data_IF_533652475731
#
_entry.id   IF_533652475731
#
_cell.length_a   1.000
_cell.length_b   1.000
_cell.length_c   1.000
_cell.angle_alpha   90.00
_cell.angle_beta   90.00
_cell.angle_gamma   90.00
#
_symmetry.space_group_name_H-M   'P 1'
#
loop_
_entity.id
_entity.type
_entity.pdbx_description
1 polymer ?
#
# COMPACT_ATOMS: atom_id res chain seq x y z
N UNK A 1 -35.64 -11.54 6.24
CA UNK A 1 -35.34 -10.70 4.65
C UNK A 1 -33.85 -10.54 5.34
N UNK A 2 -33.59 -9.63 6.07
CA UNK A 2 -32.45 -9.02 6.47
C UNK A 2 -31.60 -10.09 6.41
N UNK A 3 -31.49 -10.77 7.87
CA UNK A 3 -30.67 -12.31 7.45
C UNK A 3 -29.97 -12.82 6.48
N UNK A 4 -31.44 -12.96 5.44
CA UNK A 4 -30.94 -13.63 4.31
C UNK A 4 -29.72 -12.53 3.45
N UNK A 5 -30.12 -11.28 3.46
CA UNK A 5 -29.57 -10.19 2.68
C UNK A 5 -28.09 -10.41 2.99
N UNK A 6 -27.47 -10.57 4.60
CA UNK A 6 -26.47 -10.43 5.23
C UNK A 6 -25.85 -12.27 4.74
N UNK A 7 -26.47 -13.18 4.88
CA UNK A 7 -25.97 -14.52 4.04
C UNK A 7 -25.52 -13.91 2.57
N UNK A 8 -26.25 -13.36 1.82
CA UNK A 8 -26.23 -13.17 0.30
C UNK A 8 -24.95 -12.27 0.50
N UNK A 9 -24.82 -11.03 1.16
CA UNK A 9 -23.69 -10.38 0.81
C UNK A 9 -22.68 -10.60 1.07
N UNK A 10 -22.84 -11.83 2.26
CA UNK A 10 -21.10 -12.08 2.86
C UNK A 10 -20.42 -13.92 1.75
N UNK A 11 -21.36 -14.08 0.77
CA UNK A 11 -21.76 -14.81 -0.22
C UNK A 11 -21.36 -16.41 0.71
N UNK A 12 -21.96 -16.45 1.88
CA UNK A 12 -22.54 -17.81 2.36
C UNK A 12 -24.05 -18.05 1.53
N UNK A 13 -24.63 -17.62 0.71
CA UNK A 13 -25.24 -17.82 -0.18
C UNK A 13 -25.12 -17.66 -1.61
N UNK A 14 -25.77 -17.89 -2.48
CA UNK A 14 -25.45 -17.64 -4.13
C UNK A 14 -26.47 -16.52 -4.15
N UNK A 15 -27.47 -16.82 -3.68
CA UNK A 15 -29.02 -15.50 -3.82
C UNK A 15 -29.44 -15.25 -2.17
N UNK A 16 -30.41 -14.42 -2.41
CA UNK A 16 -31.33 -14.13 -1.44
C UNK A 16 -32.47 -14.92 -1.01
N UNK A 17 -31.88 -16.10 -0.37
CA UNK A 17 -32.85 -17.16 -0.27
C UNK A 17 -33.61 -17.04 1.65
N UNK A 18 -34.50 -16.73 1.53
CA UNK A 18 -34.75 -16.52 3.19
C UNK A 18 -34.65 -18.33 3.75
N UNK A 19 -35.22 -19.08 3.46
CA UNK A 19 -35.39 -20.85 3.65
C UNK A 19 -34.32 -21.14 3.57
N UNK A 20 -33.11 -20.81 2.86
CA UNK A 20 -31.69 -21.33 2.77
C UNK A 20 -31.17 -20.34 4.38
N UNK A 21 -31.16 -19.65 3.78
CA UNK A 21 -30.79 -18.27 5.44
C UNK A 21 -30.86 -19.02 6.66
N UNK A 22 -32.71 -19.09 6.76
CA UNK A 22 -32.74 -19.90 8.32
C UNK A 22 -31.83 -21.16 8.14
N UNK A 23 -31.49 -21.94 7.87
CA UNK A 23 -30.37 -22.87 8.28
C UNK A 23 -28.85 -22.64 8.73
N UNK A 24 -28.69 -21.72 8.32
CA UNK A 24 -27.12 -21.56 8.68
C UNK A 24 -26.69 -20.88 10.03
N UNK A 25 -26.46 -21.34 10.88
CA UNK A 25 -26.09 -20.79 12.06
C UNK A 25 -25.23 -19.54 12.66
N UNK A 26 -25.71 -18.27 13.26
CA UNK A 26 -25.14 -16.87 12.96
C UNK A 26 -23.20 -16.87 13.67
N UNK A 27 -23.37 -18.18 14.40
CA UNK A 27 -22.05 -18.32 14.58
C UNK A 27 -20.79 -18.85 13.22
N UNK A 28 -21.41 -19.12 12.10
CA UNK A 28 -20.55 -19.17 10.91
C UNK A 28 -20.79 -17.65 10.30
N UNK A 29 -21.42 -16.90 10.39
CA UNK A 29 -21.35 -15.39 9.63
C UNK A 29 -20.05 -14.70 10.26
N UNK A 30 -19.92 -15.16 11.47
CA UNK A 30 -19.03 -14.23 12.58
C UNK A 30 -17.49 -14.91 12.28
N UNK A 31 -17.19 -16.17 12.04
CA UNK A 31 -16.40 -17.08 11.22
C UNK A 31 -16.19 -16.46 10.05
N UNK A 32 -16.92 -16.63 9.03
CA UNK A 32 -16.72 -16.32 7.28
C UNK A 32 -16.38 -14.73 7.69
N UNK A 33 -16.82 -13.65 8.46
CA UNK A 33 -17.13 -12.58 8.39
C UNK A 33 -15.03 -12.44 8.79
N UNK A 34 -14.94 -12.95 9.16
CA UNK A 34 -13.13 -12.96 9.81
C UNK A 34 -12.43 -13.77 8.92
N UNK A 35 -12.45 -14.48 8.12
CA UNK A 35 -12.31 -14.54 7.02
C UNK A 35 -12.34 -14.12 5.64
N UNK A 36 -13.59 -13.20 5.53
CA UNK A 36 -13.75 -12.44 4.38
C UNK A 36 -13.48 -11.30 4.43
N UNK A 37 -13.57 -10.37 5.93
CA UNK A 37 -12.93 -9.08 5.93
C UNK A 37 -11.11 -9.34 5.83
N UNK A 38 -10.46 -9.90 5.89
CA UNK A 38 -9.42 -10.92 6.12
C UNK A 38 -8.55 -11.02 4.33
N UNK A 39 -9.49 -11.11 3.91
CA UNK A 39 -9.45 -11.32 2.33
C UNK A 39 -9.96 -10.44 1.67
N UNK A 40 -10.83 -9.38 1.81
CA UNK A 40 -11.73 -8.28 1.39
C UNK A 40 -11.13 -6.80 1.59
N UNK A 41 -10.38 -6.92 2.73
CA UNK A 41 -10.01 -5.81 3.37
C UNK A 41 -7.92 -5.24 2.74
N UNK A 42 -7.71 -6.43 2.08
CA UNK A 42 -6.47 -6.03 1.86
C UNK A 42 -5.92 -5.34 0.90
N UNK A 43 -4.33 -4.46 0.62
CA UNK A 43 -4.26 -3.64 -0.19
C UNK A 43 -3.94 -4.37 -1.87
N UNK A 44 -4.09 -5.63 -1.95
CA UNK A 44 -4.32 -6.01 -3.00
C UNK A 44 -5.70 -6.52 -3.34
N UNK A 45 -6.48 -6.48 -2.93
CA UNK A 45 -8.23 -6.30 -2.90
C UNK A 45 -8.21 -5.19 -3.22
N UNK A 46 -7.62 -4.14 -2.76
CA UNK A 46 -8.30 -2.51 -3.17
C UNK A 46 -7.44 -2.46 -4.59
N UNK A 47 -6.41 -2.63 -4.94
CA UNK A 47 -5.72 -2.78 -6.03
C UNK A 47 -6.33 -3.16 -7.59
N UNK A 48 -6.82 -4.54 -7.25
CA UNK A 48 -7.86 -5.84 -8.00
C UNK A 48 -9.12 -5.19 -8.36
N UNK A 49 -9.81 -4.43 -7.54
CA UNK A 49 -11.20 -3.79 -7.54
C UNK A 49 -11.07 -2.22 -8.31
N UNK A 50 -10.00 -1.55 -8.50
CA UNK A 50 -9.11 -0.79 -9.00
C UNK A 50 -9.18 -1.19 -10.78
N UNK A 51 -8.47 -2.31 -10.86
CA UNK A 51 -8.12 -2.98 -12.22
C UNK A 51 -6.93 -2.84 -12.32
N UNK A 52 -6.24 -3.42 -11.16
CA UNK A 52 -4.88 -3.87 -11.32
C UNK A 52 -3.96 -2.74 -11.04
N UNK A 53 -4.62 -1.67 -10.89
CA UNK A 53 -3.92 -0.33 -10.70
C UNK A 53 -2.82 -0.86 -9.28
N UNK A 54 -1.41 0.04 -9.42
CA UNK A 54 -0.67 0.34 -8.16
C UNK A 54 -1.27 1.11 -7.03
N UNK A 55 -1.55 0.79 -5.75
CA UNK A 55 -2.03 1.12 -4.82
C UNK A 55 -0.76 0.79 -3.57
N UNK A 56 -0.63 1.94 -2.63
CA UNK A 56 0.57 2.38 -1.96
C UNK A 56 -0.22 2.61 -0.55
N UNK A 57 -0.66 1.76 0.37
CA UNK A 57 -0.74 1.83 2.18
C UNK A 57 0.26 2.20 2.71
N UNK A 58 0.43 3.75 2.87
CA UNK A 58 1.28 4.57 3.87
C UNK A 58 0.82 4.20 5.31
N UNK A 59 1.98 3.88 5.75
CA UNK A 59 1.88 3.20 7.11
C UNK A 59 3.51 3.02 8.06
N UNK A 60 3.19 2.60 9.39
CA UNK A 60 4.90 1.74 9.84
C UNK A 60 5.34 1.25 9.16
N UNK A 61 5.09 0.07 8.39
CA UNK A 61 5.43 -0.65 7.07
C UNK A 61 4.48 0.51 5.97
N UNK A 62 4.89 0.34 4.93
CA UNK A 62 4.50 0.97 3.65
C UNK A 62 4.41 -0.24 2.89
N UNK A 63 2.87 -0.57 2.30
CA UNK A 63 2.78 -1.53 1.75
C UNK A 63 2.37 -1.13 0.78
N UNK A 64 3.07 -2.26 -1.10
CA UNK A 64 2.52 -1.84 -2.09
C UNK A 64 2.32 -2.68 -3.05
N UNK A 65 0.76 -2.82 -3.30
CA UNK A 65 0.23 -3.92 -4.52
C UNK A 65 0.06 -3.26 -6.00
N UNK A 66 -0.04 -4.65 -6.78
CA UNK A 66 -1.05 -3.79 -7.99
C UNK A 66 -1.96 -5.00 -8.13
N UNK A 67 -2.41 -5.48 -7.41
CA UNK A 67 -4.00 -6.70 -6.38
C UNK A 67 -3.38 -8.26 -7.06
N UNK A 68 -1.74 -7.85 -7.64
CA UNK A 68 -1.73 -9.90 -7.99
C UNK A 68 -0.30 -9.81 -7.20
N UNK A 69 0.72 -8.70 -6.86
CA UNK A 69 1.75 -9.12 -6.05
C UNK A 69 1.74 -8.54 -4.84
N UNK A 70 2.32 -7.99 -4.13
CA UNK A 70 2.61 -7.16 -2.34
C UNK A 70 4.12 -6.83 -2.19
N UNK A 71 4.10 -6.04 -2.76
CA UNK A 71 5.40 -5.89 -1.44
C UNK A 71 5.33 -5.02 0.06
N UNK A 72 6.59 -5.08 0.97
CA UNK A 72 6.17 -4.10 1.84
C UNK A 72 8.15 -3.68 2.04
N UNK A 73 7.47 -2.45 2.46
CA UNK A 73 8.56 -0.96 2.91
C UNK A 73 8.59 -0.74 4.13
N UNK A 74 9.78 -1.69 4.95
CA UNK A 74 9.78 -1.35 6.79
C UNK A 74 11.27 -0.36 6.65
N UNK A 75 12.09 -0.27 5.62
CA UNK A 75 13.09 0.49 5.71
C UNK A 75 12.64 2.18 6.35
N UNK A 76 13.69 2.72 7.22
CA UNK A 76 14.09 3.96 6.96
C UNK A 76 12.46 4.83 7.76
N UNK A 77 12.35 4.23 9.14
CA UNK A 77 11.37 4.82 9.72
C UNK A 77 11.14 6.39 10.18
N UNK A 78 10.22 6.75 10.16
CA UNK A 78 9.75 8.49 10.82
C UNK A 78 9.10 8.45 11.88
N UNK A 79 9.25 9.22 12.97
CA UNK A 79 8.06 8.97 13.92
C UNK A 79 7.03 10.38 13.83
N UNK A 80 7.49 10.85 12.54
CA UNK A 80 6.72 12.27 12.47
C UNK A 80 6.45 12.40 10.97
N UNK A 81 5.05 12.94 11.44
CA UNK A 81 4.06 13.12 10.40
C UNK A 81 3.47 14.50 9.95
N UNK A 82 4.34 15.22 8.99
CA UNK A 82 3.96 16.84 8.73
C UNK A 82 3.58 16.72 7.42
N UNK A 83 2.19 17.87 7.16
CA UNK A 83 1.62 18.04 5.54
C UNK A 83 2.68 18.40 4.88
N UNK A 84 2.36 17.76 3.33
CA UNK A 84 2.93 17.92 2.65
C UNK A 84 4.30 16.48 1.90
N UNK A 85 4.48 15.79 2.95
CA UNK A 85 4.91 14.53 2.84
C UNK A 85 4.70 13.72 1.65
N UNK A 86 3.36 13.32 1.84
CA UNK A 86 2.70 12.81 0.48
C UNK A 86 2.75 13.30 -0.95
N UNK A 87 3.07 14.67 -1.14
CA UNK A 87 3.82 15.33 -2.34
C UNK A 87 5.03 14.81 -3.02
N UNK A 88 6.24 14.82 -1.64
CA UNK A 88 7.43 14.71 -1.96
C UNK A 88 7.54 13.07 -2.16
N UNK A 89 6.33 11.88 -1.76
CA UNK A 89 6.51 10.48 -2.02
C UNK A 89 5.90 10.52 -3.79
N UNK A 90 4.68 11.23 -3.91
CA UNK A 90 4.27 11.33 -5.22
C UNK A 90 4.91 11.96 -6.22
N UNK A 91 5.95 12.75 -6.19
CA UNK A 91 7.24 13.22 -7.10
C UNK A 91 7.72 12.54 -7.07
N UNK A 92 9.22 11.39 -5.81
CA UNK A 92 9.75 10.69 -6.28
C UNK A 92 9.00 9.50 -7.01
N UNK A 93 8.08 9.28 -6.50
CA UNK A 93 7.65 7.76 -7.58
C UNK A 93 7.19 8.05 -8.97
N UNK A 94 6.92 9.90 -9.41
CA UNK A 94 6.62 9.88 -10.71
C UNK A 94 7.69 9.62 -11.86
N UNK A 95 8.90 10.24 -10.44
CA UNK A 95 10.40 10.10 -11.32
C UNK A 95 11.00 8.62 -11.55
N UNK A 96 10.44 7.50 -10.48
CA UNK A 96 10.76 6.31 -10.86
C UNK A 96 10.40 5.42 -11.62
N UNK A 97 8.79 5.89 -11.90
CA UNK A 97 7.46 5.66 -12.83
C UNK A 97 8.40 5.99 -14.37
N UNK A 98 8.86 7.14 -14.50
CA UNK A 98 9.89 7.84 -15.67
C UNK A 98 10.63 6.90 -16.30
N UNK A 99 11.85 6.73 -14.79
CA UNK A 99 12.99 5.27 -15.50
C UNK A 99 12.93 4.26 -15.62
N UNK A 100 11.38 3.56 -15.11
CA UNK A 100 10.76 2.14 -15.15
C UNK A 100 9.80 2.03 -17.01
N UNK A 101 9.66 3.32 -17.24
CA UNK A 101 9.64 3.15 -18.75
C UNK A 101 10.11 3.01 -19.61
N UNK A 102 11.49 3.24 -19.15
CA UNK A 102 12.68 3.79 -20.69
C UNK A 102 13.38 2.70 -19.81
N UNK A 103 13.70 1.67 -18.19
CA UNK A 103 14.26 0.68 -18.25
C UNK A 103 14.17 -0.74 -18.71
N UNK A 104 14.71 -1.18 -19.17
CA UNK A 104 13.97 -3.05 -19.99
C UNK A 104 14.40 -3.79 -18.11
N UNK A 105 13.59 -4.33 -17.82
CA UNK A 105 13.65 -4.56 -16.22
C UNK A 105 13.96 -6.19 -16.53
N UNK A 106 15.79 -6.36 -16.44
CA UNK A 106 15.90 -7.64 -16.13
C UNK A 106 15.79 -8.25 -15.40
N UNK A 107 15.17 -9.54 -15.55
CA UNK A 107 14.73 -10.14 -14.46
C UNK A 107 13.89 -9.83 -13.11
N UNK A 108 13.34 -8.97 -13.48
CA UNK A 108 11.46 -8.95 -12.87
C UNK A 108 10.61 -9.05 -13.46
N UNK A 109 9.36 -10.16 -13.49
CA UNK A 109 8.57 -10.64 -14.08
C UNK A 109 7.04 -10.06 -13.91
N UNK A 110 7.46 -8.98 -12.61
CA UNK A 110 5.91 -8.41 -11.91
C UNK A 110 6.02 -6.72 -12.53
N UNK A 111 5.16 -6.08 -12.54
CA UNK A 111 4.61 -5.15 -12.36
C UNK A 111 5.55 -3.83 -12.48
N UNK A 112 6.63 -3.14 -13.76
CA UNK A 112 7.91 -2.07 -13.25
C UNK A 112 7.20 -1.08 -12.30
N UNK A 113 5.94 -0.55 -12.23
CA UNK A 113 5.28 0.56 -11.50
C UNK A 113 4.92 0.48 -10.12
N UNK A 114 5.17 -1.13 -9.54
CA UNK A 114 5.20 -1.79 -8.20
C UNK A 114 6.42 -1.63 -7.73
N UNK A 115 7.88 -1.91 -8.55
CA UNK A 115 9.06 -1.39 -8.63
C UNK A 115 9.32 0.05 -8.38
N UNK A 116 9.14 1.21 -9.27
CA UNK A 116 9.01 2.20 -9.25
C UNK A 116 8.07 3.01 -8.22
N UNK A 117 6.92 2.44 -7.59
CA UNK A 117 6.21 2.98 -6.31
C UNK A 117 7.15 2.57 -5.14
N UNK A 118 7.70 1.33 -4.91
CA UNK A 118 8.67 0.95 -4.13
C UNK A 118 10.16 1.68 -4.01
N UNK A 119 10.52 2.26 -5.10
CA UNK A 119 11.87 3.00 -4.77
C UNK A 119 11.44 4.61 -4.59
N UNK A 120 10.22 4.95 -4.63
CA UNK A 120 9.84 5.90 -4.36
C UNK A 120 9.07 6.17 -2.97
N UNK A 121 8.93 5.35 -2.36
CA UNK A 121 8.36 4.45 -0.81
C UNK A 121 9.96 4.87 0.17
N UNK A 122 10.84 4.13 -0.69
CA UNK A 122 12.40 3.74 0.01
C UNK A 122 12.93 5.37 0.18
N UNK A 123 13.16 6.40 -0.96
CA UNK A 123 13.98 7.68 -0.60
C UNK A 123 13.03 8.28 -0.25
N UNK A 124 11.82 8.16 0.07
CA UNK A 124 11.16 9.12 0.82
C UNK A 124 11.22 8.96 2.03
N UNK A 125 10.88 8.14 2.63
CA UNK A 125 11.43 7.64 3.78
C UNK A 125 12.74 7.51 4.67
N UNK A 126 13.60 7.11 3.83
CA UNK A 126 15.35 7.57 3.97
C UNK A 126 14.93 8.93 4.00
N UNK A 127 14.73 10.41 3.17
CA UNK A 127 14.33 11.20 3.58
C UNK A 127 13.89 12.18 4.86
N UNK A 128 12.84 11.66 5.00
CA UNK A 128 12.22 11.79 5.96
C UNK A 128 12.76 11.52 7.71
N UNK A 129 13.92 10.16 7.59
CA UNK A 129 14.35 9.93 8.27
C UNK A 129 15.41 10.76 8.55
N UNK A 130 16.55 10.94 7.81
CA UNK A 130 17.40 12.19 7.45
C UNK A 130 16.68 13.41 7.97
N UNK A 131 15.82 13.94 7.73
CA UNK A 131 15.04 15.44 7.87
C UNK A 131 14.81 15.49 9.24
N UNK A 132 14.30 14.08 10.28
CA UNK A 132 13.91 14.27 11.41
C UNK A 132 15.13 13.91 12.49
N UNK A 133 15.81 13.43 12.01
CA UNK A 133 17.30 13.75 13.01
C UNK A 133 18.07 14.74 13.01
N UNK A 134 17.70 15.80 12.08
CA UNK A 134 18.05 16.82 12.34
C UNK A 134 16.82 17.99 13.04
N UNK A 135 15.66 17.99 12.48
CA UNK A 135 14.66 19.15 12.80
C UNK A 135 13.60 18.74 13.95
N UNK A 136 13.63 17.26 14.39
CA UNK A 136 13.00 16.23 15.36
C UNK A 136 11.39 16.67 15.18
N UNK A 137 10.65 17.29 16.36
CA UNK A 137 8.98 17.14 15.87
C UNK A 137 9.33 18.48 15.31
N UNK A 138 10.19 19.53 14.66
CA UNK A 138 10.11 21.01 14.20
C UNK A 138 9.82 20.50 12.56
N UNK A 139 10.14 19.02 12.38
CA UNK A 139 10.15 18.76 10.67
C UNK A 139 9.19 19.05 10.11
N UNK A 140 9.12 19.36 8.83
CA UNK A 140 8.49 19.97 7.64
C UNK A 140 8.88 19.35 6.28
N UNK A 141 7.59 19.34 5.30
CA UNK A 141 7.73 18.78 4.30
C UNK A 141 9.03 19.25 3.36
N UNK A 142 9.48 20.67 3.25
CA UNK A 142 10.42 21.09 3.20
C UNK A 142 11.67 20.22 3.22
N UNK A 143 12.10 20.33 4.71
CA UNK A 143 12.82 19.32 4.98
C UNK A 143 12.84 18.50 4.20
N UNK A 144 11.85 17.10 4.41
CA UNK A 144 12.16 16.42 3.66
C UNK A 144 12.77 16.31 2.35
N UNK A 145 12.01 17.42 1.66
CA UNK A 145 12.58 17.68 0.24
C UNK A 145 13.87 17.98 -0.08
N UNK A 146 14.64 18.80 1.12
CA UNK A 146 15.96 19.32 0.96
C UNK A 146 16.88 18.23 1.13
N UNK A 147 16.33 17.09 1.81
CA UNK A 147 17.34 15.71 1.87
C UNK A 147 17.48 14.83 1.05
N UNK A 148 16.36 14.61 -0.15
CA UNK A 148 15.90 13.75 -1.08
C UNK A 148 17.41 13.39 -1.92
N UNK A 149 18.25 14.36 -2.17
CA UNK A 149 19.62 13.95 -2.83
C UNK A 149 20.55 12.87 -1.94
N UNK A 150 20.36 13.73 -1.22
CA UNK A 150 20.96 12.14 0.25
C UNK A 150 20.36 11.04 0.59
N UNK A 151 19.04 10.96 0.37
CA UNK A 151 18.09 9.93 0.58
C UNK A 151 18.70 8.98 -0.62
N UNK A 152 18.70 9.25 -1.09
CA UNK A 152 18.91 8.53 -2.84
C UNK A 152 20.21 7.73 -2.22
N UNK A 153 20.98 8.24 -2.05
CA UNK A 153 22.71 8.23 -1.86
C UNK A 153 22.34 6.84 -1.16
N UNK A 154 21.65 7.40 -0.03
CA UNK A 154 21.26 6.27 1.34
C UNK A 154 21.00 5.05 0.96
N UNK A 155 19.80 5.12 0.15
CA UNK A 155 18.41 4.44 -0.19
C UNK A 155 19.58 3.11 -1.51
N UNK A 156 20.00 3.50 -2.34
CA UNK A 156 20.67 3.02 -3.59
C UNK A 156 22.22 3.45 -2.99
N UNK A 157 22.78 2.27 -2.06
CA UNK A 157 24.42 2.60 -2.25
C UNK A 157 24.76 2.15 -3.96
N UNK A 158 26.00 2.79 -4.11
CA UNK A 158 26.73 2.47 -5.68
C UNK A 158 25.93 2.81 -7.09
N UNK A 159 24.55 3.26 -7.03
CA UNK A 159 23.67 3.97 -7.97
C UNK A 159 24.84 5.76 -8.55
#
# INVERSE_FOLDING_TARGET
MEYARLCATTRLLPTIDVAQAVKIPPAQLILFKLELIAMSCGISYCAHSLGFTVVIQKGSVDRLSDGTFTLENEEFGCPRRCGGQGDVLCGSIGTFAAWAKHAEPDGFEGNPLLLAAFGGSLVTRASASLAFVKHQRAMTAPDVLHNLGKAFVKAFPDS
#
